data_IF_118695301837
#
_entry.id   IF_118695301837
#
_cell.length_a   1.000
_cell.length_b   1.000
_cell.length_c   1.000
_cell.angle_alpha   90.00
_cell.angle_beta   90.00
_cell.angle_gamma   90.00
#
_symmetry.space_group_name_H-M   'P 1'
#
loop_
_entity.id
_entity.type
_entity.pdbx_description
1 polymer ?
#
# COMPACT_ATOMS: atom_id res chain seq x y z
N UNK A 1 32.21 -8.34 32.93
CA UNK A 1 30.52 -9.26 32.91
C UNK A 1 30.21 -9.11 31.55
N UNK A 2 29.41 -10.44 31.23
CA UNK A 2 29.32 -10.19 29.90
C UNK A 2 27.81 -10.31 29.52
N UNK A 3 27.23 -10.07 30.53
CA UNK A 3 26.08 -9.10 31.24
C UNK A 3 25.81 -8.02 30.85
N UNK A 4 26.57 -7.23 31.52
CA UNK A 4 26.77 -6.13 31.35
C UNK A 4 26.69 -5.35 30.02
N UNK A 5 28.01 -5.65 29.04
CA UNK A 5 28.12 -5.88 27.52
C UNK A 5 26.94 -5.87 27.09
N UNK A 6 26.15 -7.02 27.16
CA UNK A 6 25.08 -7.38 26.04
C UNK A 6 24.06 -6.63 26.73
N UNK A 7 23.49 -5.67 28.00
CA UNK A 7 22.89 -5.00 28.21
C UNK A 7 22.98 -3.74 27.85
N UNK A 8 24.07 -3.23 27.42
CA UNK A 8 24.98 -1.92 27.02
C UNK A 8 24.70 -1.98 25.36
N UNK A 9 24.97 -3.09 24.78
CA UNK A 9 24.77 -3.59 23.49
C UNK A 9 23.53 -3.22 23.21
N UNK A 10 22.74 -4.23 23.91
CA UNK A 10 21.18 -4.05 23.28
C UNK A 10 20.68 -3.00 24.09
N UNK A 11 20.88 -2.20 24.77
CA UNK A 11 21.00 -0.34 25.11
C UNK A 11 21.69 0.27 23.91
N UNK A 12 22.12 0.10 23.31
CA UNK A 12 23.30 1.07 22.16
C UNK A 12 22.31 0.59 20.80
N UNK A 13 21.61 -0.40 20.87
CA UNK A 13 20.52 -1.28 19.47
C UNK A 13 19.42 -0.44 19.73
N UNK A 14 19.13 0.12 20.92
CA UNK A 14 17.71 -0.13 22.00
C UNK A 14 16.63 -0.86 21.79
N UNK A 15 17.28 -1.89 21.39
CA UNK A 15 16.55 -3.57 22.04
C UNK A 15 16.08 -3.72 23.27
N UNK A 16 16.61 -2.49 24.36
CA UNK A 16 15.81 -3.07 25.71
C UNK A 16 14.58 -2.35 25.59
N UNK A 17 13.96 -2.00 24.76
CA UNK A 17 12.56 -1.43 24.69
C UNK A 17 11.98 -2.04 23.38
N UNK A 18 10.89 -2.31 23.19
CA UNK A 18 10.08 -2.95 22.34
C UNK A 18 8.79 -2.34 21.95
N UNK A 19 8.53 -1.27 20.97
CA UNK A 19 6.78 -0.71 20.98
C UNK A 19 6.38 -1.38 19.68
N UNK A 20 4.93 -2.22 20.29
CA UNK A 20 4.39 -2.61 19.38
C UNK A 20 3.54 -1.97 18.40
N UNK A 21 3.46 -1.57 17.06
CA UNK A 21 3.19 -1.51 16.27
C UNK A 21 1.96 -2.04 15.64
N UNK A 22 0.58 -1.91 15.83
CA UNK A 22 -0.40 -2.86 15.11
C UNK A 22 -1.69 -2.47 14.32
N UNK A 23 -2.37 -3.01 13.33
CA UNK A 23 -3.54 -2.39 12.97
C UNK A 23 -4.94 -2.90 14.31
N UNK A 24 -6.06 -2.26 14.21
CA UNK A 24 -7.16 -1.67 14.37
C UNK A 24 -7.58 -2.69 14.63
N UNK A 25 -7.55 -4.09 13.69
CA UNK A 25 -7.93 -5.51 14.19
C UNK A 25 -7.52 -6.38 15.39
N UNK A 26 -6.45 -5.52 15.81
CA UNK A 26 -5.89 -6.53 16.70
C UNK A 26 -6.07 -5.97 18.53
N UNK A 27 -6.80 -4.22 18.46
CA UNK A 27 -6.95 -3.46 19.45
C UNK A 27 -8.51 -4.26 20.13
N UNK A 28 -7.82 -5.19 20.73
CA UNK A 28 -8.84 -5.96 22.02
C UNK A 28 -8.00 -5.38 23.84
N UNK A 29 -8.96 -5.26 24.13
CA UNK A 29 -8.72 -5.07 25.70
C UNK A 29 -7.64 -6.03 26.27
N UNK A 30 -7.68 -7.07 25.77
CA UNK A 30 -6.79 -8.31 26.11
C UNK A 30 -5.34 -8.26 25.46
N UNK A 31 -5.82 -7.78 24.04
CA UNK A 31 -4.32 -8.14 23.73
C UNK A 31 -3.19 -6.92 24.27
N UNK A 32 -4.08 -5.71 24.62
CA UNK A 32 -3.45 -4.67 25.04
C UNK A 32 -2.74 -4.66 26.54
N UNK A 33 -3.45 -5.47 27.25
CA UNK A 33 -3.19 -6.03 28.38
C UNK A 33 -1.54 -6.80 28.49
N UNK A 34 -1.93 -7.67 27.35
CA UNK A 34 -0.92 -8.78 26.79
C UNK A 34 0.36 -7.99 26.46
N UNK A 35 0.17 -6.92 25.62
CA UNK A 35 1.68 -6.31 25.18
C UNK A 35 1.80 -4.89 25.90
N UNK A 36 1.16 -4.93 27.14
CA UNK A 36 2.00 -4.56 28.22
C UNK A 36 2.71 -5.38 29.33
N UNK A 37 2.46 -6.79 29.49
CA UNK A 37 3.07 -7.28 29.91
C UNK A 37 4.17 -7.66 29.62
N UNK A 38 5.45 -7.66 30.82
CA UNK A 38 6.82 -7.66 30.73
C UNK A 38 7.41 -6.72 30.40
N UNK A 39 6.59 -4.87 30.38
CA UNK A 39 7.08 -3.83 30.22
C UNK A 39 7.13 -3.43 28.99
N UNK A 40 6.48 -3.92 27.75
CA UNK A 40 6.09 -3.65 26.32
C UNK A 40 5.13 -2.83 26.27
N UNK A 41 5.14 -1.44 25.26
CA UNK A 41 5.00 -0.43 24.73
C UNK A 41 3.87 -1.22 23.93
N UNK A 42 2.68 -0.48 23.25
CA UNK A 42 2.29 -0.56 22.10
C UNK A 42 1.84 1.08 21.70
N UNK A 43 1.45 1.08 20.36
CA UNK A 43 0.88 2.04 19.67
C UNK A 43 -0.32 1.80 18.33
N UNK A 44 -1.49 1.11 18.66
CA UNK A 44 -2.50 0.63 18.04
C UNK A 44 -3.81 1.80 17.52
N UNK A 45 -4.37 1.68 16.50
CA UNK A 45 -5.10 2.65 16.05
C UNK A 45 -6.86 2.23 16.24
N UNK A 46 -7.60 3.00 16.36
CA UNK A 46 -9.22 2.41 17.20
C UNK A 46 -9.80 3.36 15.95
N UNK A 47 -11.02 2.03 15.92
CA UNK A 47 -11.68 2.15 14.81
C UNK A 47 -12.99 3.32 15.66
N UNK A 48 -13.15 4.38 14.42
CA UNK A 48 -13.61 5.86 14.66
C UNK A 48 -15.57 5.38 14.77
N UNK A 49 -15.48 4.63 13.96
CA UNK A 49 -17.10 4.56 13.55
C UNK A 49 -17.60 3.51 14.87
N UNK A 50 -16.92 2.68 14.99
CA UNK A 50 -16.97 1.45 16.65
C UNK A 50 -16.21 2.18 17.78
N UNK A 51 -15.96 3.23 18.30
CA UNK A 51 -14.99 3.77 19.16
C UNK A 51 -15.34 3.03 20.31
N UNK A 52 -14.81 2.94 20.93
CA UNK A 52 -14.77 2.48 22.66
C UNK A 52 -15.32 4.21 23.30
N UNK A 53 -16.09 4.21 24.39
CA UNK A 53 -16.26 4.97 24.89
C UNK A 53 -15.33 6.29 25.05
N UNK A 54 -14.52 5.89 25.50
CA UNK A 54 -12.73 6.38 26.01
C UNK A 54 -12.28 7.34 24.38
N UNK A 55 -12.37 6.49 23.52
CA UNK A 55 -11.94 6.64 22.17
C UNK A 55 -12.83 7.94 22.02
N UNK A 56 -14.45 7.83 21.90
CA UNK A 56 -15.15 9.29 21.84
C UNK A 56 -15.01 10.16 22.55
N UNK A 57 -14.43 10.18 23.76
CA UNK A 57 -14.18 10.93 24.32
C UNK A 57 -13.04 12.02 24.13
N UNK A 58 -12.05 11.31 23.49
CA UNK A 58 -10.84 11.55 22.62
C UNK A 58 -11.05 12.35 21.64
N UNK A 59 -11.82 11.81 20.89
CA UNK A 59 -12.49 12.46 19.41
C UNK A 59 -13.06 13.95 19.82
N UNK A 60 -14.01 14.03 20.82
CA UNK A 60 -14.49 15.30 20.88
C UNK A 60 -13.81 15.97 22.12
N UNK A 61 -12.75 15.95 22.65
CA UNK A 61 -12.35 17.10 23.24
C UNK A 61 -11.74 18.01 22.51
N UNK A 62 -11.79 19.49 22.43
CA UNK A 62 -11.34 20.07 21.97
C UNK A 62 -9.79 20.50 22.47
N UNK A 63 -9.03 21.03 21.19
CA UNK A 63 -7.33 21.09 21.12
C UNK A 63 -6.67 21.17 20.33
N UNK A 64 -5.48 22.22 19.94
CA UNK A 64 -4.90 22.72 19.14
C UNK A 64 -4.25 21.48 18.47
N UNK A 65 -4.46 21.44 17.38
CA UNK A 65 -3.42 20.42 16.48
C UNK A 65 -1.98 20.76 16.48
N UNK A 66 -0.58 20.07 15.82
CA UNK A 66 0.73 21.03 15.84
C UNK A 66 0.89 19.98 14.30
N UNK A 67 1.31 20.78 13.45
CA UNK A 67 1.85 20.26 12.18
C UNK A 67 3.36 19.38 12.31
N UNK A 68 2.98 18.37 11.63
CA UNK A 68 4.27 17.41 11.67
C UNK A 68 4.89 17.47 10.02
N UNK A 69 5.98 16.69 10.07
CA UNK A 69 6.48 16.07 8.67
C UNK A 69 5.13 16.36 7.18
N UNK A 70 4.90 17.05 6.81
CA UNK A 70 3.74 17.22 5.06
C UNK A 70 2.67 17.91 5.54
N UNK A 71 1.78 17.14 5.23
CA UNK A 71 0.77 17.84 5.65
C UNK A 71 -0.34 17.04 7.15
N UNK A 72 0.49 16.58 7.47
CA UNK A 72 -0.08 15.90 8.45
C UNK A 72 0.02 16.60 9.54
N UNK A 73 -1.21 16.70 10.60
CA UNK A 73 -1.22 17.59 11.70
C UNK A 73 -1.43 16.21 13.19
N UNK A 74 -1.48 16.44 14.12
CA UNK A 74 -1.40 15.75 15.33
C UNK A 74 -1.73 16.75 16.86
N UNK A 75 -3.09 15.78 17.36
CA UNK A 75 -2.97 16.61 18.70
C UNK A 75 -3.46 15.39 19.88
N UNK A 76 -2.45 15.58 21.06
CA UNK A 76 -2.05 14.61 22.10
C UNK A 76 -3.57 14.74 22.86
N UNK A 77 -4.48 13.80 23.51
CA UNK A 77 -5.20 13.76 24.14
C UNK A 77 -4.98 12.85 25.22
N UNK A 78 -5.50 12.97 26.35
CA UNK A 78 -5.49 12.20 27.91
C UNK A 78 -7.22 11.90 27.78
N UNK A 79 -7.11 10.75 28.50
CA UNK A 79 -8.73 10.62 29.02
C UNK A 79 -8.52 9.41 30.17
N UNK A 80 -9.38 9.98 31.16
CA UNK A 80 -9.33 9.91 32.80
C UNK A 80 -8.26 9.98 33.38
N UNK A 81 -8.35 9.96 34.75
CA UNK A 81 -6.96 10.65 35.43
C UNK A 81 -6.06 9.28 36.23
N UNK A 82 -5.17 9.63 36.86
CA UNK A 82 -4.50 8.95 37.51
C UNK A 82 -3.84 7.06 36.93
N UNK A 83 -3.87 6.04 37.48
CA UNK A 83 -3.40 5.04 37.22
C UNK A 83 -3.96 4.20 35.88
N UNK A 84 -5.31 5.24 35.84
CA UNK A 84 -6.46 4.39 34.44
C UNK A 84 -6.07 5.86 32.92
N UNK A 85 -5.30 6.77 33.30
CA UNK A 85 -5.12 7.45 31.90
C UNK A 85 -5.06 6.71 31.19
N UNK A 86 -5.15 7.31 29.73
CA UNK A 86 -5.38 6.50 28.52
C UNK A 86 -4.42 7.55 27.66
N UNK A 87 -3.58 7.46 27.18
CA UNK A 87 -3.38 8.46 26.01
C UNK A 87 -3.29 8.26 24.74
N UNK A 88 -3.89 8.95 24.02
CA UNK A 88 -4.62 9.06 22.55
C UNK A 88 -3.56 10.32 21.51
N UNK A 89 -3.58 9.75 19.91
CA UNK A 89 -3.13 10.78 19.59
C UNK A 89 -4.47 10.88 18.41
N UNK A 90 -4.70 11.97 18.35
CA UNK A 90 -6.03 12.40 16.97
C UNK A 90 -4.87 12.87 16.01
N UNK A 91 -5.00 11.74 14.97
CA UNK A 91 -4.19 12.51 13.63
C UNK A 91 -5.05 13.04 12.45
N UNK A 92 -4.83 14.02 11.67
CA UNK A 92 -5.39 14.77 10.85
C UNK A 92 -4.89 14.90 9.26
N UNK A 93 -5.05 14.74 8.45
CA UNK A 93 -4.39 14.59 6.88
C UNK A 93 -5.55 15.67 6.63
N UNK A 94 -5.25 16.76 5.99
CA UNK A 94 -5.93 17.60 5.12
C UNK A 94 -6.73 17.03 3.48
N UNK A 95 -5.69 16.71 2.88
CA UNK A 95 -5.66 15.63 1.80
C UNK A 95 -6.33 14.71 1.66
N UNK A 96 -6.53 13.90 2.77
CA UNK A 96 -6.90 12.74 3.27
C UNK A 96 -8.49 13.27 3.24
N UNK A 97 -8.73 14.62 3.95
CA UNK A 97 -9.76 14.99 4.39
C UNK A 97 -10.63 15.13 3.18
N UNK A 98 -10.33 15.72 2.24
CA UNK A 98 -10.88 16.79 1.19
C UNK A 98 -10.88 15.04 0.27
N UNK A 99 -10.47 14.23 -0.21
CA UNK A 99 -10.87 12.67 -0.46
C UNK A 99 -11.65 12.09 0.11
N UNK A 100 -11.70 11.44 1.05
CA UNK A 100 -13.36 11.10 2.18
C UNK A 100 -14.39 11.99 2.07
N UNK A 101 -14.07 13.49 2.21
CA UNK A 101 -15.38 14.36 1.79
C UNK A 101 -16.31 13.82 -0.19
N UNK A 102 -15.23 13.90 -0.65
CA UNK A 102 -15.97 13.66 -2.20
C UNK A 102 -16.26 11.96 -2.28
N UNK A 103 -15.87 11.23 -1.77
CA UNK A 103 -15.93 9.74 -1.12
C UNK A 103 -17.31 9.91 -0.52
N UNK A 104 -17.32 10.74 0.48
CA UNK A 104 -18.61 10.89 0.98
C UNK A 104 -20.05 11.51 0.29
N UNK A 105 -19.70 12.69 -0.16
CA UNK A 105 -20.63 13.09 -1.16
C UNK A 105 -21.31 12.22 -2.78
N UNK A 106 -20.12 11.63 -3.11
CA UNK A 106 -20.44 10.41 -3.98
C UNK A 106 -21.41 9.72 -3.50
N UNK A 107 -21.64 8.88 -2.22
CA UNK A 107 -21.95 8.16 -2.11
C UNK A 107 -23.29 8.51 -1.47
N UNK A 108 -23.34 10.07 -0.98
CA UNK A 108 -24.66 10.51 -0.74
C UNK A 108 -25.37 10.63 -2.29
N UNK A 109 -25.13 11.30 -2.82
CA UNK A 109 -25.40 10.95 -4.27
C UNK A 109 -25.76 9.61 -4.81
N UNK A 110 -25.27 9.27 -4.89
CA UNK A 110 -25.51 7.47 -5.72
C UNK A 110 -26.76 7.17 -4.36
N UNK A 111 -26.71 7.09 -3.30
CA UNK A 111 -27.51 6.85 -2.21
C UNK A 111 -29.11 7.53 -2.43
N UNK A 112 -29.26 9.03 -2.95
CA UNK A 112 -30.20 10.06 -3.32
C UNK A 112 -31.03 9.45 -4.47
N UNK A 113 -29.95 8.74 -5.82
CA UNK A 113 -30.16 8.01 -6.86
C UNK A 113 -31.07 6.91 -6.65
N UNK A 114 -30.43 6.22 -5.83
CA UNK A 114 -31.47 4.87 -5.14
C UNK A 114 -32.57 4.73 -4.55
N UNK A 115 -32.93 6.41 -3.59
CA UNK A 115 -34.39 6.55 -2.82
C UNK A 115 -35.05 6.92 -3.67
N UNK A 116 -34.47 7.40 -4.91
CA UNK A 116 -35.43 8.44 -5.61
C UNK A 116 -36.82 7.66 -5.59
N UNK A 117 -37.45 8.08 -5.57
CA UNK A 117 -39.28 7.79 -6.16
C UNK A 117 -40.00 6.42 -4.73
N UNK A 118 -38.77 6.37 -4.44
CA UNK A 118 -39.36 5.10 -3.55
C UNK A 118 -40.01 4.78 -2.67
N UNK A 119 -40.74 6.08 -2.36
CA UNK A 119 -42.11 6.35 -1.48
C UNK A 119 -43.45 6.02 -2.23
N UNK A 120 -43.10 6.08 -3.65
CA UNK A 120 -44.25 5.35 -4.72
C UNK A 120 -44.33 4.37 -4.25
N UNK A 121 -43.49 3.03 -3.85
CA UNK A 121 -42.98 1.77 -4.11
C UNK A 121 -44.25 1.09 -3.25
N UNK A 122 -44.55 -0.06 -3.42
CA UNK A 122 -45.27 -1.04 -2.43
C UNK A 122 -44.22 -1.31 -1.32
N UNK A 123 -45.03 -1.54 -0.23
CA UNK A 123 -43.85 -1.97 0.84
C UNK A 123 -43.06 -3.33 0.72
N UNK A 124 -42.79 -4.52 -0.28
CA UNK A 124 -42.47 -5.49 -0.03
C UNK A 124 -40.99 -4.81 -1.13
N UNK A 125 -40.96 -4.12 -1.85
CA UNK A 125 -40.58 -3.63 -3.17
C UNK A 125 -39.38 -2.44 -2.34
N UNK A 126 -40.25 -2.09 -0.63
CA UNK A 126 -39.14 -0.84 0.10
C UNK A 126 -38.25 -1.81 0.57
N UNK A 127 -38.85 -2.77 1.14
CA UNK A 127 -38.54 -4.09 1.93
C UNK A 127 -36.92 -4.60 1.14
N UNK A 128 -37.20 -5.02 0.23
CA UNK A 128 -36.03 -5.14 -0.98
C UNK A 128 -34.65 -4.53 -0.93
N UNK A 129 -35.15 -3.20 -1.48
CA UNK A 129 -34.00 -1.79 -1.34
C UNK A 129 -33.33 -1.55 0.21
N UNK A 130 -34.24 -1.97 1.08
CA UNK A 130 -33.42 -1.98 2.54
C UNK A 130 -32.11 -2.85 2.41
N UNK A 131 -33.26 -4.29 2.27
CA UNK A 131 -32.06 -5.58 1.86
C UNK A 131 -30.77 -4.69 1.34
N UNK A 132 -30.91 -4.41 0.31
CA UNK A 132 -29.72 -4.59 -0.46
C UNK A 132 -28.60 -3.41 -0.19
N UNK A 133 -29.66 -2.23 0.64
CA UNK A 133 -28.61 -1.16 1.22
C UNK A 133 -27.86 -1.88 2.15
N UNK A 134 -28.64 -2.87 3.27
CA UNK A 134 -27.96 -3.32 4.56
C UNK A 134 -26.49 -3.91 4.22
N UNK A 135 -26.06 -4.58 3.12
CA UNK A 135 -25.08 -5.47 2.53
C UNK A 135 -24.01 -4.32 2.25
N UNK A 136 -24.35 -3.48 2.03
CA UNK A 136 -23.53 -1.83 1.84
C UNK A 136 -23.38 -0.72 2.85
N UNK A 137 -22.44 -0.92 4.05
CA UNK A 137 -22.44 -0.94 4.98
C UNK A 137 -22.20 0.88 5.03
N UNK A 138 -21.69 1.43 4.31
CA UNK A 138 -20.97 3.03 4.04
C UNK A 138 -22.66 3.44 3.67
N UNK A 139 -23.02 3.13 2.55
CA UNK A 139 -24.59 3.39 2.67
C UNK A 139 -25.82 3.57 3.77
N UNK A 140 -26.18 1.99 4.22
CA UNK A 140 -26.63 2.12 5.04
C UNK A 140 -26.72 3.06 6.40
N UNK A 141 -25.46 3.49 6.75
CA UNK A 141 -25.40 4.21 7.96
C UNK A 141 -25.76 5.86 7.39
N UNK A 142 -26.13 5.91 6.39
CA UNK A 142 -26.16 7.14 5.65
C UNK A 142 -27.89 7.73 5.40
N UNK A 143 -28.93 6.54 5.63
CA UNK A 143 -30.01 6.67 5.48
C UNK A 143 -30.82 5.94 6.80
N UNK A 144 -32.09 6.93 6.75
CA UNK A 144 -32.93 6.62 7.87
C UNK A 144 -33.97 6.22 7.10
N UNK A 145 -34.78 5.01 7.64
CA UNK A 145 -35.83 4.35 7.34
C UNK A 145 -37.00 4.86 8.42
N UNK A 146 -38.13 5.27 7.97
CA UNK A 146 -39.51 5.69 8.97
C UNK A 146 -40.06 4.50 8.94
N UNK A 147 -41.11 4.28 9.90
CA UNK A 147 -42.28 3.55 10.15
C UNK A 147 -42.81 2.95 9.67
N UNK A 148 -43.27 3.67 8.46
CA UNK A 148 -44.35 3.76 6.89
C UNK A 148 -42.99 2.88 6.17
N UNK A 149 -42.10 2.47 6.32
CA UNK A 149 -40.56 1.96 5.60
C UNK A 149 -40.30 2.77 4.63
N UNK A 150 -40.26 4.24 4.36
CA UNK A 150 -39.89 5.56 3.88
C UNK A 150 -38.56 5.40 3.90
N UNK A 151 -37.78 5.77 3.25
CA UNK A 151 -35.79 6.41 2.92
C UNK A 151 -35.92 7.65 3.25
N UNK A 152 -35.12 8.39 4.31
CA UNK A 152 -34.74 9.49 4.30
C UNK A 152 -32.86 10.11 4.50
N UNK A 153 -32.48 10.75 3.94
CA UNK A 153 -31.26 10.78 4.32
C UNK A 153 -30.89 11.07 5.20
N UNK A 154 -30.08 10.85 5.90
CA UNK A 154 -29.93 11.22 7.53
C UNK A 154 -28.35 11.92 7.71
N UNK A 155 -29.13 13.51 7.47
CA UNK A 155 -28.58 14.36 7.51
C UNK A 155 -26.86 14.73 8.84
N UNK A 156 -27.97 13.83 10.10
CA UNK A 156 -27.04 14.10 11.74
C UNK A 156 -26.05 13.27 10.84
N UNK A 157 -26.34 11.99 10.60
CA UNK A 157 -25.50 11.18 9.99
C UNK A 157 -24.60 11.59 9.33
N UNK A 158 -24.76 12.38 8.09
CA UNK A 158 -23.75 12.80 6.91
C UNK A 158 -22.81 13.84 7.53
N UNK A 159 -23.32 15.13 8.83
CA UNK A 159 -22.63 15.89 9.58
C UNK A 159 -21.57 15.07 10.70
N UNK A 160 -21.98 13.85 11.25
CA UNK A 160 -20.87 13.16 11.97
C UNK A 160 -20.08 12.67 11.22
N UNK A 161 -19.88 12.26 10.13
CA UNK A 161 -19.06 11.55 8.82
C UNK A 161 -17.86 12.54 8.93
N UNK A 162 -18.97 13.57 8.57
CA UNK A 162 -17.77 14.60 8.15
C UNK A 162 -17.10 15.07 9.10
N UNK A 163 -17.10 15.02 10.27
CA UNK A 163 -16.22 15.34 11.55
C UNK A 163 -14.94 14.14 11.18
N UNK A 164 -14.90 13.10 11.04
CA UNK A 164 -14.05 12.10 10.88
C UNK A 164 -13.30 11.72 9.45
N UNK A 165 -13.60 13.20 8.55
CA UNK A 165 -12.76 12.69 7.14
C UNK A 165 -11.29 13.44 7.71
N UNK A 166 -10.49 12.57 6.71
CA UNK A 166 -8.82 12.77 7.23
C UNK A 166 -8.68 12.73 8.49
N UNK A 167 -9.62 11.57 9.75
CA UNK A 167 -8.82 11.48 10.88
C UNK A 167 -8.54 10.43 10.76
N UNK A 168 -7.69 9.79 11.95
CA UNK A 168 -7.65 8.60 12.66
C UNK A 168 -7.20 8.52 13.94
N UNK A 169 -7.39 7.96 14.80
CA UNK A 169 -7.01 7.84 16.19
C UNK A 169 -5.83 6.82 16.87
N UNK A 170 -4.88 7.20 17.46
CA UNK A 170 -4.25 6.31 17.90
C UNK A 170 -4.15 5.99 19.33
N UNK A 171 -4.43 5.15 20.07
CA UNK A 171 -3.81 4.20 21.49
C UNK A 171 -2.59 3.81 21.59
N UNK A 172 -2.01 4.83 22.88
CA UNK A 172 -0.69 4.19 22.72
C UNK A 172 -0.45 3.72 24.84
N UNK A 173 0.40 2.85 25.22
CA UNK A 173 0.84 2.89 26.37
C UNK A 173 2.18 3.37 26.92
N UNK A 174 2.74 4.16 25.87
CA UNK A 174 3.83 5.05 25.64
C UNK A 174 3.90 6.14 25.87
N UNK A 175 4.56 6.87 26.92
CA UNK A 175 4.57 7.83 27.57
C UNK A 175 6.05 9.01 27.15
N UNK A 176 6.45 8.28 26.63
CA UNK A 176 7.75 9.22 25.97
C UNK A 176 8.12 9.65 24.32
N UNK A 177 7.86 8.60 23.81
CA UNK A 177 7.17 9.29 22.14
C UNK A 177 6.22 9.81 22.24
N UNK A 178 7.17 11.26 21.65
CA UNK A 178 6.33 12.46 20.73
C UNK A 178 5.10 12.26 20.44
N UNK A 179 3.91 12.73 20.27
CA UNK A 179 2.76 12.64 19.18
C UNK A 179 3.42 12.64 17.91
N UNK A 180 4.57 13.40 17.20
CA UNK A 180 4.60 13.35 16.24
C UNK A 180 5.35 11.85 15.59
N UNK A 181 6.17 11.39 16.56
CA UNK A 181 6.48 10.00 16.05
C UNK A 181 5.77 8.89 16.52
N UNK A 182 5.12 9.13 17.00
CA UNK A 182 3.61 8.05 17.51
C UNK A 182 3.13 7.82 15.84
N UNK A 183 2.30 9.18 15.23
CA UNK A 183 1.69 9.03 13.77
C UNK A 183 3.28 9.38 13.02
N UNK A 184 3.93 8.93 12.44
CA UNK A 184 5.14 8.29 11.75
C UNK A 184 5.23 7.26 12.13
N UNK A 185 5.55 6.69 12.72
CA UNK A 185 5.39 5.10 12.99
C UNK A 185 4.09 4.34 12.82
N UNK A 186 3.31 4.84 13.08
CA UNK A 186 1.45 4.47 12.02
C UNK A 186 1.81 4.55 11.17
N UNK A 187 1.99 5.99 10.51
CA UNK A 187 2.51 5.66 9.01
C UNK A 187 3.57 4.75 8.28
N UNK A 188 4.44 4.49 8.83
CA UNK A 188 5.41 3.18 8.28
C UNK A 188 4.74 2.34 8.34
N UNK A 189 3.59 1.67 9.29
CA UNK A 189 2.71 0.43 9.37
C UNK A 189 1.92 0.51 8.04
N UNK A 190 1.52 1.55 7.73
CA UNK A 190 0.56 1.92 6.08
C UNK A 190 1.36 1.50 5.02
N UNK A 191 2.90 1.51 5.25
CA UNK A 191 3.87 1.21 3.94
C UNK A 191 4.15 0.23 4.04
N UNK A 192 4.17 -0.70 5.20
CA UNK A 192 4.52 -1.86 5.25
C UNK A 192 3.57 -2.72 5.03
N UNK A 193 2.33 -2.45 5.24
CA UNK A 193 0.89 -3.21 4.65
C UNK A 193 0.79 -3.15 2.99
N UNK A 194 0.75 -2.20 2.71
CA UNK A 194 1.20 -1.78 1.33
C UNK A 194 2.35 -3.06 0.50
N UNK A 195 3.43 -2.84 1.56
CA UNK A 195 4.15 -3.85 1.15
C UNK A 195 3.77 -5.72 0.90
N UNK A 196 2.96 -5.61 2.03
CA UNK A 196 2.59 -6.85 2.08
C UNK A 196 1.25 -7.16 1.29
N UNK A 197 0.49 -6.04 0.71
CA UNK A 197 -0.43 -6.37 -0.20
C UNK A 197 0.00 -6.66 -1.89
N UNK A 198 1.28 -5.70 -2.08
CA UNK A 198 2.30 -5.82 -3.33
C UNK A 198 2.47 -7.08 -3.22
N UNK A 199 3.21 -7.25 -2.20
CA UNK A 199 3.76 -9.16 -2.00
C UNK A 199 3.36 -9.90 -2.50
N UNK A 200 1.71 -10.20 -2.22
CA UNK A 200 0.84 -10.95 -2.53
C UNK A 200 -0.14 -10.48 -3.52
N UNK A 201 -0.33 -9.74 -3.87
CA UNK A 201 -0.81 -9.33 -5.48
C UNK A 201 0.35 -9.36 -6.90
N UNK A 202 0.67 -8.40 -6.54
CA UNK A 202 1.64 -8.00 -7.89
C UNK A 202 2.75 -9.06 -8.16
N UNK A 203 3.27 -9.64 -7.17
CA UNK A 203 4.88 -10.86 -6.66
C UNK A 203 4.18 -12.08 -6.75
N UNK A 204 2.52 -12.58 -6.90
CA UNK A 204 2.47 -13.59 -6.70
C UNK A 204 2.59 -14.73 -5.88
N UNK A 205 3.08 -14.16 -4.01
CA UNK A 205 3.20 -15.02 -2.97
C UNK A 205 1.66 -15.74 -2.91
N UNK A 206 0.62 -15.09 -3.06
CA UNK A 206 -0.85 -16.13 -3.23
C UNK A 206 -0.87 -16.33 -4.18
N UNK A 207 -1.72 -17.71 -4.78
CA UNK A 207 -1.14 -18.87 -3.99
C UNK A 207 -0.16 -19.57 -4.16
N UNK A 208 0.46 -19.91 -2.85
CA UNK A 208 1.67 -20.49 -3.33
C UNK A 208 1.71 -21.89 -3.43
N UNK A 209 1.82 -22.44 -4.73
CA UNK A 209 1.53 -23.89 -5.19
C UNK A 209 2.25 -24.99 -4.82
N UNK A 210 3.61 -24.29 -4.37
CA UNK A 210 4.73 -25.07 -3.85
C UNK A 210 4.66 -26.15 -2.80
N UNK A 211 5.05 -27.08 -2.95
CA UNK A 211 5.05 -28.45 -1.64
C UNK A 211 6.59 -28.76 -0.97
N UNK A 212 7.33 -28.56 -1.78
CA UNK A 212 8.83 -28.37 -1.16
C UNK A 212 9.08 -27.33 -0.48
N UNK A 213 9.83 -27.44 0.49
CA UNK A 213 10.11 -26.50 1.66
C UNK A 213 11.03 -25.72 0.42
N UNK A 214 12.28 -26.08 -0.31
CA UNK A 214 12.96 -25.24 -0.30
C UNK A 214 12.25 -24.31 -1.62
N UNK A 215 11.58 -24.84 -2.54
CA UNK A 215 10.73 -24.20 -3.60
C UNK A 215 9.61 -23.17 -2.74
N UNK A 216 9.41 -23.47 -1.47
CA UNK A 216 8.72 -22.10 -0.77
C UNK A 216 9.36 -21.39 -0.52
N UNK A 217 11.01 -21.38 0.23
CA UNK A 217 11.81 -20.37 0.53
C UNK A 217 12.16 -19.75 -0.32
N UNK A 218 12.57 -20.15 -1.69
CA UNK A 218 13.11 -19.61 -3.02
C UNK A 218 12.15 -18.52 -3.45
N UNK A 219 10.29 -19.00 -3.18
CA UNK A 219 9.56 -18.02 -3.82
C UNK A 219 9.09 -17.24 -2.96
N UNK A 220 9.49 -17.21 -1.59
CA UNK A 220 9.16 -16.39 -0.73
C UNK A 220 10.54 -15.19 -0.99
N UNK A 221 11.88 -15.69 -1.16
CA UNK A 221 12.85 -14.75 -1.20
C UNK A 221 12.67 -13.87 -2.89
N UNK A 222 12.11 -14.66 -3.50
CA UNK A 222 12.11 -14.09 -5.18
C UNK A 222 11.18 -12.89 -4.93
N UNK A 223 9.71 -13.04 -4.10
CA UNK A 223 8.47 -12.29 -3.88
C UNK A 223 9.32 -10.85 -3.14
N UNK A 224 10.36 -11.51 -2.53
CA UNK A 224 11.39 -10.24 -1.32
C UNK A 224 11.99 -9.30 -2.52
N UNK A 225 12.40 -9.92 -3.01
CA UNK A 225 13.78 -9.27 -4.00
C UNK A 225 12.60 -8.61 -5.28
N UNK A 226 11.72 -9.19 -5.32
CA UNK A 226 10.65 -8.62 -6.39
C UNK A 226 10.40 -6.96 -5.95
N UNK A 227 9.74 -6.98 -4.80
CA UNK A 227 9.30 -6.20 -3.80
C UNK A 227 10.53 -5.06 -3.53
N UNK A 228 11.67 -5.31 -3.06
CA UNK A 228 12.70 -4.54 -3.12
C UNK A 228 12.63 -3.71 -4.73
N UNK A 229 12.88 -4.56 -5.61
CA UNK A 229 13.15 -3.72 -6.96
C UNK A 229 11.98 -3.04 -7.31
N UNK A 230 10.28 -3.19 -7.34
CA UNK A 230 9.38 -2.55 -7.30
C UNK A 230 9.73 -1.46 -6.18
N UNK A 231 10.08 -0.88 -5.18
CA UNK A 231 10.22 0.32 -4.31
C UNK A 231 11.58 1.50 -4.88
N UNK A 232 12.72 0.36 -5.27
CA UNK A 232 13.27 1.11 -6.34
C UNK A 232 13.09 1.95 -7.36
N UNK A 233 11.91 1.10 -8.11
CA UNK A 233 11.84 1.56 -9.29
C UNK A 233 10.66 2.95 -8.55
N UNK A 234 9.51 2.89 -8.00
CA UNK A 234 8.42 3.84 -7.36
C UNK A 234 9.56 5.18 -7.01
N UNK A 235 10.55 4.95 -5.81
CA UNK A 235 11.27 6.29 -5.54
C UNK A 235 12.09 6.78 -6.30
N UNK A 236 12.62 6.00 -7.40
CA UNK A 236 13.29 6.63 -8.26
C UNK A 236 12.65 7.16 -9.35
N UNK A 237 11.30 6.83 -10.00
CA UNK A 237 10.62 7.27 -10.54
C UNK A 237 9.37 8.24 -9.90
N UNK A 238 8.93 8.26 -9.01
CA UNK A 238 7.87 8.72 -8.04
C UNK A 238 6.81 8.50 -8.68
N UNK A 239 6.56 7.56 -9.72
CA UNK A 239 5.16 6.64 -9.86
C UNK A 239 5.09 5.84 -9.63
N UNK A 240 4.03 4.94 -9.51
CA UNK A 240 3.42 3.16 -9.01
C UNK A 240 4.28 2.60 -9.91
N UNK A 241 4.32 1.61 -9.56
CA UNK A 241 5.02 0.38 -10.07
C UNK A 241 3.59 -0.38 -11.11
N UNK A 242 2.73 0.06 -11.04
CA UNK A 242 1.15 0.08 -11.70
C UNK A 242 1.99 0.31 -13.43
N UNK A 243 1.80 1.75 -13.10
CA UNK A 243 2.20 2.62 -14.30
C UNK A 243 3.32 2.48 -14.88
N UNK A 244 4.46 2.43 -14.00
CA UNK A 244 5.63 2.13 -14.93
C UNK A 244 5.71 1.02 -15.48
N UNK A 245 5.01 0.12 -14.76
CA UNK A 245 5.19 -1.38 -16.02
C UNK A 245 4.29 -1.73 -17.20
N UNK A 246 2.96 -0.30 -16.67
CA UNK A 246 2.09 -0.84 -17.84
C UNK A 246 2.54 0.29 -19.14
N UNK A 247 3.53 1.08 -18.48
CA UNK A 247 4.26 2.12 -19.81
C UNK A 247 5.84 1.17 -20.53
N UNK A 248 6.26 0.17 -19.79
CA UNK A 248 7.25 -0.24 -19.86
C UNK A 248 6.85 -1.93 -20.82
N UNK A 249 5.72 -2.51 -20.51
CA UNK A 249 4.78 -3.24 -21.29
C UNK A 249 4.54 -3.27 -22.87
N UNK A 250 4.47 -1.81 -23.15
CA UNK A 250 4.20 -1.48 -24.18
C UNK A 250 5.59 -1.45 -25.16
N UNK A 251 6.56 -1.61 -24.53
CA UNK A 251 8.05 -2.23 -25.25
C UNK A 251 7.98 -3.05 -25.50
N UNK A 252 8.08 -3.57 -27.52
CA UNK A 252 8.14 -5.06 -28.19
C UNK A 252 9.55 -5.10 -28.64
N UNK A 253 9.61 -6.34 -28.26
CA UNK A 253 10.38 -7.02 -29.38
C UNK A 253 10.14 -7.95 -30.84
N UNK A 254 10.50 -6.86 -32.02
CA UNK A 254 9.81 -7.44 -33.30
C UNK A 254 11.22 -8.13 -33.94
N UNK A 255 11.24 -9.83 -33.89
CA UNK A 255 11.84 -10.27 -34.87
C UNK A 255 11.73 -10.58 -35.72
N UNK A 256 12.62 -10.10 -36.91
CA UNK A 256 12.67 -10.22 -38.37
C UNK A 256 13.27 -11.17 -39.03
N UNK A 257 12.95 -11.56 -39.55
CA UNK A 257 13.65 -12.88 -40.62
C UNK A 257 13.53 -12.69 -42.10
N UNK A 258 14.58 -12.33 -42.67
CA UNK A 258 14.80 -11.63 -43.83
C UNK A 258 15.57 -12.84 -44.59
N UNK A 259 15.46 -12.78 -45.64
CA UNK A 259 16.68 -13.60 -46.66
C UNK A 259 18.08 -13.63 -46.40
N UNK A 260 18.69 -12.17 -45.85
CA UNK A 260 20.07 -12.37 -45.35
C UNK A 260 20.45 -12.76 -44.09
N UNK A 261 19.36 -12.90 -43.20
CA UNK A 261 19.17 -13.23 -42.31
C UNK A 261 18.25 -12.99 -40.94
N UNK A 262 18.76 -12.48 -39.44
CA UNK A 262 17.40 -13.16 -38.61
C UNK A 262 18.02 -11.69 -37.89
N UNK A 263 17.26 -10.99 -37.55
CA UNK A 263 17.56 -9.72 -36.56
C UNK A 263 16.28 -9.18 -35.64
N UNK A 264 16.27 -9.12 -34.22
CA UNK A 264 15.29 -8.33 -33.56
C UNK A 264 15.70 -7.27 -32.83
N UNK A 265 14.51 -6.49 -33.75
CA UNK A 265 14.27 -5.24 -33.45
C UNK A 265 13.38 -4.52 -32.31
N UNK A 266 13.58 -3.79 -31.14
CA UNK A 266 12.40 -2.80 -30.57
C UNK A 266 11.78 -1.85 -30.83
N UNK A 267 10.51 -1.71 -30.44
CA UNK A 267 9.53 -0.37 -30.73
C UNK A 267 9.89 0.66 -30.61
N UNK A 268 10.19 1.90 -30.97
CA UNK A 268 10.31 3.15 -30.50
C UNK A 268 9.84 3.93 -29.39
N UNK A 269 10.93 4.05 -28.50
CA UNK A 269 11.14 4.51 -27.35
C UNK A 269 10.06 5.54 -27.03
N UNK A 270 9.20 5.49 -26.30
CA UNK A 270 7.87 7.20 -26.29
C UNK A 270 9.14 7.93 -25.49
N UNK A 271 8.51 8.76 -25.09
CA UNK A 271 9.19 10.36 -24.18
C UNK A 271 9.38 9.61 -22.68
N UNK A 272 8.20 9.23 -22.28
CA UNK A 272 7.76 8.08 -21.12
C UNK A 272 8.80 7.56 -20.15
N UNK A 273 8.87 6.58 -21.57
CA UNK A 273 9.85 5.32 -21.47
C UNK A 273 11.27 5.87 -21.23
N UNK A 274 11.69 6.99 -21.96
CA UNK A 274 12.98 7.53 -21.90
C UNK A 274 13.05 8.04 -20.75
N UNK A 275 12.03 8.78 -20.12
CA UNK A 275 12.20 9.14 -18.56
C UNK A 275 12.20 8.21 -17.50
N UNK A 276 11.58 7.49 -17.93
CA UNK A 276 11.73 5.95 -16.76
C UNK A 276 13.60 5.45 -16.56
N UNK A 277 13.61 5.52 -18.24
CA UNK A 277 15.38 4.78 -17.82
C UNK A 277 16.24 5.97 -17.59
N UNK A 278 15.97 7.30 -17.37
CA UNK A 278 16.91 8.44 -16.80
C UNK A 278 16.83 8.30 -15.43
N UNK A 279 15.58 8.27 -15.28
CA UNK A 279 14.83 8.71 -13.75
C UNK A 279 15.78 7.11 -12.96
N UNK A 280 16.08 5.97 -13.55
CA UNK A 280 16.58 5.21 -12.80
C UNK A 280 18.11 4.83 -13.17
N UNK A 281 18.37 5.81 -14.12
CA UNK A 281 19.58 5.69 -14.30
C UNK A 281 20.48 4.51 -15.08
N UNK A 282 19.19 3.85 -15.67
CA UNK A 282 19.56 2.83 -16.75
C UNK A 282 20.11 3.33 -18.15
N UNK A 283 20.27 2.46 -18.89
CA UNK A 283 20.78 2.60 -20.19
C UNK A 283 19.53 2.10 -21.07
N UNK A 284 19.50 3.05 -22.16
CA UNK A 284 18.40 2.29 -22.69
C UNK A 284 18.60 1.70 -23.93
N UNK A 285 17.71 0.50 -23.55
CA UNK A 285 17.83 -1.10 -24.48
C UNK A 285 18.58 -0.45 -25.69
N UNK A 286 19.35 -1.54 -26.73
CA UNK A 286 19.76 -1.26 -27.79
C UNK A 286 18.68 -1.41 -28.75
N UNK A 287 18.52 -0.18 -29.73
CA UNK A 287 17.39 -0.51 -30.85
C UNK A 287 17.42 -1.76 -31.95
N UNK A 288 18.46 -2.54 -31.61
CA UNK A 288 18.44 -3.82 -32.82
C UNK A 288 19.54 -4.70 -31.45
N UNK A 289 19.00 -5.84 -31.74
CA UNK A 289 19.48 -7.28 -30.84
C UNK A 289 19.76 -8.22 -31.81
N UNK A 290 20.46 -9.43 -31.42
CA UNK A 290 20.65 -10.36 -31.83
C UNK A 290 20.80 -10.71 -33.43
N UNK A 291 21.78 -9.67 -33.82
CA UNK A 291 21.90 -10.24 -35.64
C UNK A 291 22.24 -11.59 -35.95
N UNK A 292 21.81 -11.97 -36.51
CA UNK A 292 22.10 -13.82 -37.24
C UNK A 292 22.12 -13.54 -38.85
N UNK A 293 23.42 -13.00 -39.53
CA UNK A 293 23.47 -12.57 -40.58
C UNK A 293 23.59 -14.19 -41.86
N UNK A 294 22.57 -14.36 -42.43
CA UNK A 294 23.57 -15.29 -43.51
C UNK A 294 24.85 -14.74 -44.14
N UNK A 295 25.95 -15.61 -43.78
CA UNK A 295 26.86 -15.32 -44.71
C UNK A 295 26.57 -15.43 -46.22
N UNK A 296 26.43 -14.83 -47.13
CA UNK A 296 26.77 -15.14 -48.58
C UNK A 296 28.38 -15.31 -48.49
N UNK A 297 29.04 -16.99 -48.55
CA UNK A 297 30.34 -16.55 -48.89
C UNK A 297 30.61 -15.76 -50.20
N UNK A 298 30.68 -14.57 -50.84
CA UNK A 298 31.23 -14.28 -51.66
C UNK A 298 32.35 -15.27 -52.41
N UNK A 299 32.69 -15.85 -53.44
CA UNK A 299 33.71 -16.53 -53.69
C UNK A 299 34.74 -16.15 -53.47
N UNK A 300 35.54 -15.83 -52.90
CA UNK A 300 37.03 -15.76 -53.04
C UNK A 300 37.63 -15.91 -54.34
N UNK A 301 37.82 -15.01 -54.93
CA UNK A 301 38.62 -15.05 -55.75
C UNK A 301 40.47 -14.97 -55.92
N UNK A 302 40.71 -16.41 -56.27
CA UNK A 302 41.50 -17.28 -55.49
C UNK A 302 42.49 -16.38 -55.61
N UNK A 303 43.03 -16.36 -54.34
CA UNK A 303 44.48 -15.13 -54.26
C UNK A 303 45.18 -15.55 -52.47
N UNK A 304 45.84 -16.43 -52.39
CA UNK A 304 46.60 -16.20 -51.41
C UNK A 304 46.37 -16.64 -50.09
N UNK A 305 46.18 -17.63 -49.25
CA UNK A 305 46.19 -18.20 -47.67
C UNK A 305 46.75 -17.22 -46.85
N UNK A 306 45.72 -16.94 -45.95
CA UNK A 306 46.37 -16.44 -44.33
C UNK A 306 45.26 -16.84 -43.53
N UNK A 307 45.66 -18.14 -42.51
CA UNK A 307 44.44 -18.86 -41.36
C UNK A 307 44.58 -18.23 -40.26
N UNK A 308 43.22 -17.51 -40.05
CA UNK A 308 42.57 -16.57 -39.16
C UNK A 308 41.50 -17.21 -38.21
N UNK A 309 41.84 -18.36 -37.62
CA UNK A 309 40.13 -18.45 -37.32
C UNK A 309 39.52 -17.98 -35.61
N UNK A 310 38.89 -17.31 -35.79
CA UNK A 310 38.24 -16.90 -34.89
C UNK A 310 36.54 -17.51 -34.31
N UNK A 311 37.37 -18.10 -33.24
CA UNK A 311 35.72 -19.09 -32.85
C UNK A 311 34.75 -18.11 -32.48
N UNK A 312 33.81 -18.19 -32.67
CA UNK A 312 32.39 -17.64 -31.83
C UNK A 312 31.86 -18.54 -30.94
N UNK A 313 32.31 -18.40 -29.39
CA UNK A 313 31.66 -18.70 -28.39
C UNK A 313 30.39 -18.61 -27.94
N UNK A 314 29.29 -19.82 -28.50
CA UNK A 314 28.05 -19.68 -28.09
C UNK A 314 28.35 -19.83 -25.86
N UNK A 315 27.61 -18.67 -25.96
CA UNK A 315 27.36 -19.22 -24.05
C UNK A 315 25.98 -19.83 -24.44
N UNK A 316 25.70 -21.01 -23.63
CA UNK A 316 24.62 -21.53 -23.27
C UNK A 316 24.75 -21.27 -21.91
N UNK A 317 23.56 -20.20 -21.37
CA UNK A 317 22.85 -20.54 -20.05
C UNK A 317 22.05 -21.76 -20.18
N UNK A 318 21.64 -22.95 -19.27
CA UNK A 318 21.23 -23.77 -18.95
C UNK A 318 19.92 -23.53 -18.06
N UNK A 319 18.65 -23.79 -18.18
CA UNK A 319 17.93 -23.27 -17.19
C UNK A 319 18.00 -23.67 -15.76
#
# INVERSE_FOLDING_TARGET
MIIRRIKDDLAGWMLNRVVWVADRGFNSVANRAYLQSGGGHYVVAEKLRSASSDAKEALSRPGRYHKVTGNLEVKEVRVKEGARSQRFVVCFNPEAAERDKQVRDNLVEYLESQIKDSDSWTKPKRDELAGKLRTKPALWRLVRRDDDGKFQIDKLAIAKEAKLDGKWLLRTSDQSLSPCDLALAYKQLLEVERGWRDTKGSLGLRPVSHHQQDRIRSHIQLCWLGLLLMRVIENGTGDTWRNVRNELDRMHLVTMETKDGRFSQRTAITPKQAEIFRDLKIREPGRYLDFEGTLEIIPAHRGSRSNTTQMSKRVHFPY
#
